data_IF_908844796532
#
_entry.id   IF_908844796532
#
_cell.length_a   1.000
_cell.length_b   1.000
_cell.length_c   1.000
_cell.angle_alpha   90.00
_cell.angle_beta   90.00
_cell.angle_gamma   90.00
#
_symmetry.space_group_name_H-M   'P 1'
#
loop_
_entity.id
_entity.type
_entity.pdbx_description
1 polymer ?
#
# COMPACT_ATOMS: atom_id res chain seq x y z
N UNK A 1 -17.20 -4.85 16.45
CA UNK A 1 -16.82 -3.84 15.60
C UNK A 1 -17.12 -3.67 14.40
N UNK A 2 -17.74 -3.07 13.09
CA UNK A 2 -17.81 -3.53 12.23
C UNK A 2 -16.82 -3.94 10.97
N UNK A 3 -16.06 -4.78 10.34
CA UNK A 3 -14.90 -5.09 9.98
C UNK A 3 -14.36 -3.44 8.93
N UNK A 4 -15.34 -2.96 8.51
CA UNK A 4 -14.60 -2.13 7.73
C UNK A 4 -13.76 -1.12 8.44
N UNK A 5 -13.84 -0.45 9.90
CA UNK A 5 -13.04 0.27 10.47
C UNK A 5 -11.59 -0.02 10.66
N UNK A 6 -11.06 -1.49 10.27
CA UNK A 6 -9.49 -1.94 10.24
C UNK A 6 -9.40 -1.46 8.90
N UNK A 7 -10.17 -0.84 7.75
CA UNK A 7 -9.09 -0.64 6.79
C UNK A 7 -9.46 1.21 6.78
N UNK A 8 -10.20 1.87 7.54
CA UNK A 8 -10.13 3.09 7.61
C UNK A 8 -8.60 3.01 8.41
N UNK A 9 -8.18 2.35 9.71
CA UNK A 9 -7.18 2.21 10.40
C UNK A 9 -5.86 2.05 9.46
N UNK A 10 -6.13 0.86 8.93
CA UNK A 10 -4.57 0.88 7.79
C UNK A 10 -4.75 1.92 6.97
N UNK A 11 -5.60 2.62 6.74
CA UNK A 11 -5.63 3.77 5.80
C UNK A 11 -4.36 4.89 6.08
N UNK A 12 -4.89 5.32 7.30
CA UNK A 12 -4.73 6.38 8.11
C UNK A 12 -2.94 5.91 8.68
N UNK A 13 -2.96 4.56 9.31
CA UNK A 13 -1.45 4.25 9.24
C UNK A 13 -0.51 3.88 8.02
N UNK A 14 -1.22 3.96 7.03
CA UNK A 14 -0.44 3.65 5.60
C UNK A 14 -0.16 4.82 5.23
N UNK A 15 -1.02 6.02 5.27
CA UNK A 15 -0.20 7.55 4.89
C UNK A 15 0.72 8.12 6.34
N UNK A 16 0.64 7.72 7.60
CA UNK A 16 1.65 7.67 8.52
C UNK A 16 3.16 7.05 7.89
N UNK A 17 3.02 5.87 7.36
CA UNK A 17 4.32 5.17 7.10
C UNK A 17 5.10 5.73 5.35
N UNK A 18 3.93 6.57 4.51
CA UNK A 18 4.76 7.54 3.41
C UNK A 18 5.31 8.33 4.34
N UNK A 19 4.82 9.06 5.42
CA UNK A 19 5.63 10.59 5.58
C UNK A 19 6.46 9.89 6.61
N UNK A 20 6.87 9.37 7.50
CA UNK A 20 7.79 8.57 8.18
C UNK A 20 8.70 7.64 7.46
N UNK A 21 8.68 7.41 6.59
CA UNK A 21 9.43 6.75 5.42
C UNK A 21 10.18 7.64 4.75
N UNK A 22 9.55 8.71 4.26
CA UNK A 22 10.36 9.57 3.69
C UNK A 22 11.17 10.37 4.47
N UNK A 23 10.70 10.79 5.60
CA UNK A 23 11.58 11.39 6.88
C UNK A 23 13.22 10.48 6.97
N UNK A 24 12.69 8.92 7.22
CA UNK A 24 13.99 8.12 7.50
C UNK A 24 14.95 8.20 6.27
N UNK A 25 14.26 7.93 5.03
CA UNK A 25 14.72 7.74 3.96
C UNK A 25 15.77 9.24 3.85
N UNK A 26 15.20 10.09 3.95
CA UNK A 26 15.93 11.34 3.83
C UNK A 26 16.75 12.05 4.51
N UNK A 27 16.55 11.72 5.86
CA UNK A 27 17.31 12.48 6.75
C UNK A 27 18.14 10.87 7.65
N UNK A 28 17.91 9.92 7.85
CA UNK A 28 18.39 8.88 8.50
C UNK A 28 19.40 7.69 7.61
N UNK A 29 18.50 7.10 6.55
CA UNK A 29 18.80 6.07 6.26
C UNK A 29 19.25 6.37 4.49
N UNK A 30 20.52 6.56 3.95
CA UNK A 30 20.83 6.84 2.62
C UNK A 30 20.25 5.54 2.33
N UNK A 31 20.40 4.09 2.49
CA UNK A 31 20.94 2.62 1.63
C UNK A 31 19.51 2.18 1.47
N UNK A 32 18.81 2.25 0.46
CA UNK A 32 17.59 1.28 0.10
C UNK A 32 17.42 -0.29 0.76
N UNK A 33 18.96 -0.28 0.64
CA UNK A 33 19.02 -1.68 0.71
C UNK A 33 18.59 -2.34 2.37
N UNK A 34 19.73 -1.45 3.16
CA UNK A 34 19.16 -1.11 4.72
C UNK A 34 17.88 -0.89 5.21
N UNK A 35 17.47 0.26 4.31
CA UNK A 35 15.95 0.70 4.90
C UNK A 35 14.69 -0.49 4.32
N UNK A 36 14.76 -1.21 3.19
CA UNK A 36 13.86 -2.13 3.04
C UNK A 36 14.23 -3.76 4.54
N UNK A 37 15.52 -3.94 4.38
CA UNK A 37 16.09 -4.93 5.79
C UNK A 37 15.30 -4.64 6.78
N UNK A 38 15.23 -3.32 7.87
CA UNK A 38 15.15 -3.12 8.58
C UNK A 38 13.16 -2.74 8.66
N UNK A 39 12.62 -2.37 7.64
CA UNK A 39 11.47 -2.44 7.68
C UNK A 39 11.01 -4.12 7.64
N UNK A 40 11.46 -4.81 6.99
CA UNK A 40 11.13 -6.14 7.24
C UNK A 40 11.29 -6.93 8.94
N UNK A 41 12.28 -6.49 8.93
CA UNK A 41 12.85 -6.56 10.76
C UNK A 41 11.73 -6.08 11.69
N UNK A 42 11.17 -5.45 11.65
CA UNK A 42 10.42 -4.55 12.71
C UNK A 42 8.84 -5.11 12.19
N UNK A 43 8.47 -5.42 10.56
CA UNK A 43 7.04 -6.16 10.76
C UNK A 43 7.51 -7.22 11.25
N UNK A 44 8.02 -8.30 11.25
CA UNK A 44 8.26 -9.63 11.46
C UNK A 44 8.07 -9.51 13.27
N UNK A 45 9.12 -8.24 13.65
CA UNK A 45 9.54 -8.29 15.32
C UNK A 45 7.41 -7.85 15.60
N UNK A 46 6.64 -6.95 15.06
CA UNK A 46 5.17 -6.51 15.21
C UNK A 46 4.20 -7.70 14.77
N UNK A 47 4.93 -8.63 14.34
CA UNK A 47 4.06 -9.79 13.90
C UNK A 47 3.96 -10.86 14.40
N UNK A 48 5.03 -11.00 15.49
CA UNK A 48 5.40 -12.18 16.00
C UNK A 48 4.07 -12.32 17.55
N UNK A 49 4.31 -11.42 18.27
CA UNK A 49 3.44 -11.15 19.37
C UNK A 49 1.89 -11.35 19.14
N UNK A 50 1.00 -10.83 18.07
CA UNK A 50 -0.23 -11.15 17.67
C UNK A 50 -0.51 -12.60 17.44
N UNK A 51 0.60 -13.19 16.47
CA UNK A 51 0.46 -14.46 16.42
C UNK A 51 0.44 -15.64 17.51
N UNK A 52 1.50 -15.40 18.17
CA UNK A 52 1.41 -16.07 19.64
C UNK A 52 0.20 -15.97 20.44
N UNK A 53 -0.65 -15.06 20.57
CA UNK A 53 -1.66 -14.76 21.71
C UNK A 53 -2.86 -15.85 20.66
N UNK A 54 -2.44 -15.63 19.80
CA UNK A 54 -3.72 -16.16 19.28
C UNK A 54 -3.69 -17.59 18.29
N UNK A 55 -2.69 -18.44 18.93
CA UNK A 55 -1.97 -19.53 18.85
C UNK A 55 -2.06 -20.00 17.36
N UNK A 56 -1.80 -19.16 16.69
CA UNK A 56 -1.71 -19.35 15.00
C UNK A 56 -0.41 -20.74 14.88
N UNK A 57 -1.12 -21.69 14.06
CA UNK A 57 -0.66 -22.86 13.25
C UNK A 57 0.06 -22.69 12.19
N UNK A 58 0.51 -24.13 11.56
CA UNK A 58 1.15 -23.66 10.63
C UNK A 58 -0.02 -24.27 9.63
N UNK A 59 -0.08 -23.57 8.38
CA UNK A 59 -1.27 -23.21 7.12
C UNK A 59 -0.68 -24.68 6.69
N UNK A 60 -2.32 -25.26 6.20
CA UNK A 60 -2.40 -26.06 5.15
C UNK A 60 -1.99 -25.84 3.44
N UNK A 61 -2.12 -24.55 3.60
CA UNK A 61 -2.00 -23.74 1.87
C UNK A 61 -0.66 -23.11 1.91
N UNK A 62 0.84 -23.73 1.27
CA UNK A 62 1.85 -22.90 1.65
C UNK A 62 1.35 -21.63 0.04
N UNK A 63 1.39 -22.54 -1.35
CA UNK A 63 1.27 -22.28 -1.93
C UNK A 63 0.68 -20.60 -2.74
N UNK A 64 -0.39 -20.33 -2.23
CA UNK A 64 -1.11 -18.82 -2.22
C UNK A 64 0.01 -17.99 -1.41
N UNK A 65 0.29 -18.59 0.13
CA UNK A 65 1.25 -17.62 0.91
C UNK A 65 2.49 -18.04 0.51
N UNK A 66 3.17 -18.10 -0.52
CA UNK A 66 4.33 -18.20 -0.83
C UNK A 66 4.43 -16.94 -1.72
N UNK A 67 3.21 -17.07 -2.77
CA UNK A 67 3.17 -16.76 -4.17
C UNK A 67 2.47 -15.10 -3.63
N UNK A 68 1.67 -14.77 -2.41
CA UNK A 68 1.48 -13.52 -2.21
C UNK A 68 2.79 -12.89 -1.21
N UNK A 69 3.70 -13.36 -0.95
CA UNK A 69 4.73 -13.12 -0.14
C UNK A 69 5.86 -12.41 -1.22
N UNK A 70 5.80 -13.27 -1.98
CA UNK A 70 6.81 -12.76 -3.60
C UNK A 70 5.69 -11.72 -3.92
N UNK A 71 4.80 -11.13 -4.08
CA UNK A 71 4.19 -10.05 -4.80
C UNK A 71 4.02 -8.59 -3.59
N UNK A 72 4.60 -9.28 -2.71
CA UNK A 72 4.15 -8.12 -1.12
C UNK A 72 5.99 -8.09 -1.09
N UNK A 73 6.80 -8.82 -1.16
CA UNK A 73 8.52 -8.54 -1.28
C UNK A 73 8.51 -7.21 -2.63
N UNK A 74 7.61 -7.67 -3.49
CA UNK A 74 8.18 -6.50 -4.90
C UNK A 74 7.31 -5.72 -4.62
N UNK A 75 6.54 -5.76 -4.01
CA UNK A 75 5.84 -4.42 -3.56
C UNK A 75 6.46 -3.18 -2.95
N UNK A 76 6.84 -3.79 -1.79
CA UNK A 76 7.89 -3.39 -1.04
C UNK A 76 9.12 -2.74 -1.25
N UNK A 77 9.85 -3.78 -2.60
CA UNK A 77 11.04 -3.15 -3.34
C UNK A 77 10.72 -1.80 -3.64
N UNK A 78 9.39 -1.91 -4.84
CA UNK A 78 9.52 -0.95 -5.84
C UNK A 78 8.24 0.16 -4.71
N UNK A 79 8.15 0.09 -3.88
CA UNK A 79 7.52 1.43 -3.44
C UNK A 79 8.44 1.91 -2.04
N UNK A 80 9.74 1.38 -1.60
CA UNK A 80 10.65 2.11 -1.52
C UNK A 80 11.00 2.90 -2.34
N UNK A 81 11.53 2.24 -3.36
CA UNK A 81 12.06 3.17 -4.30
C UNK A 81 11.73 3.84 -4.91
N UNK A 82 10.26 4.25 -4.41
CA UNK A 82 9.37 5.00 -5.04
C UNK A 82 9.42 6.72 -4.20
N UNK A 83 9.71 5.91 -2.80
CA UNK A 83 9.66 7.05 -1.53
C UNK A 83 11.34 7.55 -1.20
N UNK A 84 12.23 6.82 -2.50
CA UNK A 84 13.37 7.57 -2.51
C UNK A 84 13.22 8.40 -3.42
N UNK A 85 12.82 8.59 -4.55
CA UNK A 85 12.76 9.30 -5.88
C UNK A 85 11.70 10.04 -5.75
N UNK A 86 10.89 10.37 -5.34
CA UNK A 86 9.74 10.62 -5.54
C UNK A 86 9.21 11.93 -4.07
N UNK A 87 8.53 12.62 -4.54
CA UNK A 87 7.86 13.39 -3.08
C UNK A 87 6.66 12.82 -2.89
N UNK A 88 6.06 12.96 -1.52
CA UNK A 88 4.91 12.62 -0.88
C UNK A 88 3.78 13.19 -1.58
N UNK A 89 3.84 14.27 -2.22
CA UNK A 89 3.16 14.62 -2.69
C UNK A 89 2.85 14.50 -4.29
N UNK A 90 3.75 13.64 -4.76
CA UNK A 90 3.38 13.04 -5.78
C UNK A 90 3.47 11.05 -5.52
N UNK A 91 3.85 10.68 -4.48
CA UNK A 91 3.68 8.97 -4.59
C UNK A 91 2.09 9.16 -3.76
N UNK A 92 1.60 9.67 -3.08
CA UNK A 92 -0.05 9.44 -2.69
C UNK A 92 -1.05 9.61 -3.78
N UNK A 93 -1.38 10.41 -4.41
CA UNK A 93 -1.87 10.07 -5.37
C UNK A 93 -1.82 8.62 -6.75
N UNK A 94 -0.78 8.65 -6.73
CA UNK A 94 -0.10 7.78 -7.45
C UNK A 94 -0.57 6.37 -6.97
N UNK A 95 -0.49 6.13 -5.82
CA UNK A 95 -0.96 5.27 -4.74
C UNK A 95 -2.49 4.73 -4.84
N UNK A 96 -3.21 5.58 -5.00
CA UNK A 96 -4.79 6.05 -5.10
C UNK A 96 -4.91 4.50 -6.05
N UNK A 97 -4.46 4.56 -7.33
CA UNK A 97 -4.68 3.59 -8.48
C UNK A 97 -4.64 2.10 -7.85
N UNK A 98 -4.03 1.69 -7.30
CA UNK A 98 -3.67 0.64 -6.13
C UNK A 98 -5.19 -0.11 -6.33
N UNK A 99 -6.10 0.56 -5.60
CA UNK A 99 -7.25 0.11 -5.23
C UNK A 99 -8.00 -0.49 -6.63
N UNK A 100 -8.11 0.99 -7.80
CA UNK A 100 -8.50 0.37 -8.78
C UNK A 100 -7.87 -0.82 -9.42
N UNK A 101 -6.68 -1.14 -9.70
CA UNK A 101 -5.93 -2.25 -10.07
C UNK A 101 -6.56 -3.43 -8.89
N UNK A 102 -6.49 -3.30 -7.76
CA UNK A 102 -7.14 -4.22 -6.66
C UNK A 102 -8.83 -5.20 -6.71
N UNK A 103 -8.95 -4.41 -7.71
CA UNK A 103 -10.49 -4.22 -8.02
C UNK A 103 -10.59 -5.21 -9.21
N UNK A 104 -9.98 -4.70 -10.58
CA UNK A 104 -9.79 -4.87 -11.14
C UNK A 104 -8.84 -6.26 -11.34
N UNK A 105 -8.08 -6.91 -10.55
CA UNK A 105 -7.62 -8.25 -10.28
C UNK A 105 -8.74 -9.23 -9.81
N UNK A 106 -9.70 -8.67 -8.59
CA UNK A 106 -10.13 -9.51 -8.28
C UNK A 106 -11.50 -9.99 -8.62
N UNK A 107 -11.79 -8.97 -9.60
CA UNK A 107 -12.68 -9.49 -11.11
C UNK A 107 -12.06 -10.31 -12.01
N UNK A 108 -11.00 -10.27 -12.04
CA UNK A 108 -10.09 -11.37 -13.09
C UNK A 108 -10.03 -12.57 -12.40
N UNK A 109 -9.63 -12.64 -11.44
CA UNK A 109 -8.72 -13.60 -10.69
C UNK A 109 -9.84 -14.76 -9.78
N UNK A 110 -10.26 -13.66 -9.05
CA UNK A 110 -11.59 -14.25 -8.15
C UNK A 110 -12.30 -14.12 -8.45
N UNK A 111 -13.00 -13.52 -10.22
CA UNK A 111 -14.36 -13.97 -10.59
C UNK A 111 -15.88 -12.79 -9.67
N UNK A 112 -15.33 -12.30 -8.69
CA UNK A 112 -16.32 -11.08 -8.21
C UNK A 112 -17.29 -10.66 -9.04
N UNK A 113 -18.00 -10.26 -8.84
CA UNK A 113 -19.32 -9.56 -9.13
C UNK A 113 -19.33 -8.45 -9.04
N UNK A 114 -19.45 -7.37 -9.61
CA UNK A 114 -19.42 -6.11 -8.92
C UNK A 114 -20.94 -5.54 -10.06
N UNK A 115 -21.78 -4.66 -8.94
CA UNK A 115 -23.08 -3.97 -8.86
C UNK A 115 -22.25 -2.88 -10.01
N UNK A 116 -23.55 -2.36 -11.01
CA UNK A 116 -22.86 -1.29 -12.18
C UNK A 116 -22.84 0.05 -10.59
N UNK A 117 -23.34 0.26 -9.59
CA UNK A 117 -23.21 1.29 -8.70
C UNK A 117 -21.38 1.30 -8.35
N UNK A 118 -20.78 0.13 -7.96
CA UNK A 118 -19.60 -0.05 -7.44
C UNK A 118 -18.48 0.20 -8.83
N UNK A 119 -18.89 -0.31 -10.01
CA UNK A 119 -18.69 0.12 -11.09
C UNK A 119 -18.28 1.59 -11.21
N UNK A 120 -18.92 2.39 -11.05
CA UNK A 120 -19.24 3.70 -11.00
C UNK A 120 -18.35 4.47 -10.61
N UNK A 121 -18.43 3.78 -8.99
CA UNK A 121 -17.62 4.62 -7.96
C UNK A 121 -16.05 4.28 -8.09
N UNK A 122 -15.53 2.88 -8.68
CA UNK A 122 -14.43 2.90 -8.92
C UNK A 122 -13.74 3.47 -9.63
N UNK A 123 -14.46 3.83 -10.52
CA UNK A 123 -14.11 4.43 -11.95
C UNK A 123 -14.24 6.50 -11.87
N UNK A 124 -14.85 6.71 -10.87
CA UNK A 124 -14.79 7.91 -9.98
C UNK A 124 -13.85 8.38 -9.50
N UNK A 125 -13.31 7.25 -8.27
CA UNK A 125 -12.03 7.62 -7.93
C UNK A 125 -10.75 6.97 -8.63
N UNK A 126 -11.03 6.06 -9.81
CA UNK A 126 -9.66 6.21 -10.33
C UNK A 126 -9.41 8.10 -11.13
N UNK A 127 -10.38 8.43 -11.62
CA UNK A 127 -10.65 9.44 -12.19
C UNK A 127 -10.45 10.88 -11.41
N UNK A 128 -10.78 10.58 -9.94
CA UNK A 128 -10.35 11.51 -9.08
C UNK A 128 -8.83 11.97 -8.52
N UNK A 129 -8.59 10.11 -8.51
CA UNK A 129 -6.98 9.90 -8.18
C UNK A 129 -6.43 10.64 -8.88
N UNK A 130 -6.31 10.77 -10.15
CA UNK A 130 -4.98 11.66 -11.31
C UNK A 130 -5.46 12.85 -11.09
N UNK A 131 -6.62 13.52 -10.67
CA UNK A 131 -6.52 15.17 -10.62
C UNK A 131 -5.98 15.28 -9.15
N UNK A 132 -6.22 14.44 -8.56
CA UNK A 132 -5.49 15.16 -7.41
C UNK A 132 -3.77 14.93 -7.35
N UNK A 133 -3.00 14.41 -8.64
CA UNK A 133 -1.13 14.62 -8.81
C UNK A 133 -1.12 15.56 -9.39
N UNK A 134 -1.77 16.13 -10.35
CA UNK A 134 -2.23 17.33 -11.32
C UNK A 134 -1.69 19.02 -10.93
N UNK A 135 -1.36 19.34 -9.36
CA UNK A 135 -1.02 19.99 -8.54
C UNK A 135 0.31 20.71 -8.70
N UNK A 136 1.43 20.07 -9.12
CA UNK A 136 2.65 20.64 -9.41
C UNK A 136 3.37 21.62 -10.36
N UNK A 137 2.06 21.64 -11.56
CA UNK A 137 2.05 22.12 -13.08
C UNK A 137 1.23 23.50 -12.89
N UNK A 138 0.25 23.65 -12.49
CA UNK A 138 -0.67 24.85 -12.29
C UNK A 138 -0.13 25.65 -11.60
N UNK A 139 0.76 26.26 -11.17
CA UNK A 139 1.02 27.65 -10.68
C UNK A 139 0.46 28.57 -11.09
N UNK A 140 -0.51 29.08 -10.25
CA UNK A 140 -1.59 30.45 -11.22
C UNK A 140 -1.00 31.45 -10.47
N UNK A 141 0.54 31.58 -9.64
CA UNK A 141 0.92 32.90 -9.73
C UNK A 141 2.24 32.76 -10.56
N UNK A 142 1.89 34.02 -11.71
CA UNK A 142 2.79 34.65 -12.32
C UNK A 142 4.34 35.01 -11.83
#
# INVERSE_FOLDING_TARGET
>A
MPFYVFAWAAALFYGLTIVFGKLTSKYAISNIWLFNFLYALFTLLFTIPPAISNHVSMPSVWGNLILSSIFNLLFVIFYTLSIFSLDVSVISPLFNFRTAFGVILSVLILKEVLTSTQMILIVLIFVAGIFVGLDEKFSLKS
#
